data_IF_200725767541
#
_entry.id   IF_200725767541
#
_cell.length_a   1.000
_cell.length_b   1.000
_cell.length_c   1.000
_cell.angle_alpha   90.00
_cell.angle_beta   90.00
_cell.angle_gamma   90.00
#
_symmetry.space_group_name_H-M   'P 1'
#
loop_
_entity.id
_entity.type
_entity.pdbx_description
1 polymer ?
#
# COMPACT_ATOMS: atom_id res chain seq x y z
N UNK A 1 32.05 -4.92 -32.26
CA UNK A 1 30.96 -5.21 -31.79
C UNK A 1 30.02 -4.52 -30.47
N UNK A 2 29.55 -3.81 -30.65
CA UNK A 2 28.66 -2.76 -29.62
C UNK A 2 27.71 -3.40 -29.29
N UNK A 3 27.26 -3.65 -28.14
CA UNK A 3 26.02 -4.17 -27.26
C UNK A 3 25.21 -2.77 -27.16
N UNK A 4 23.80 -2.77 -27.59
CA UNK A 4 23.35 -2.10 -27.44
C UNK A 4 22.37 -2.40 -25.97
N UNK A 5 22.72 -1.62 -24.82
CA UNK A 5 22.28 -1.79 -23.67
C UNK A 5 20.42 -0.92 -23.56
N UNK A 6 19.61 -2.26 -24.01
CA UNK A 6 18.35 -1.93 -23.95
C UNK A 6 18.16 -1.88 -22.81
N UNK A 7 17.40 -0.79 -21.89
CA UNK A 7 16.67 -0.61 -20.93
C UNK A 7 15.15 -1.14 -20.78
N UNK A 8 14.74 -1.45 -20.01
CA UNK A 8 13.14 -2.08 -19.73
C UNK A 8 12.77 -1.22 -20.28
N UNK A 9 12.05 -0.96 -21.54
CA UNK A 9 11.04 -0.04 -22.09
C UNK A 9 9.65 -0.35 -21.19
N UNK A 10 9.99 0.18 -19.99
CA UNK A 10 8.32 -0.11 -19.41
C UNK A 10 7.26 0.85 -20.09
N UNK A 11 6.32 -0.35 -20.46
CA UNK A 11 5.01 0.24 -21.01
C UNK A 11 4.59 1.50 -20.66
N UNK A 12 4.19 2.36 -21.32
CA UNK A 12 3.50 3.27 -20.55
C UNK A 12 2.36 3.14 -19.34
N UNK A 13 1.54 1.64 -20.15
CA UNK A 13 0.55 1.40 -19.03
C UNK A 13 1.32 0.94 -17.47
N UNK A 14 2.47 0.04 -17.79
CA UNK A 14 2.75 -0.40 -16.63
C UNK A 14 3.86 0.98 -15.63
N UNK A 15 4.18 2.11 -16.20
CA UNK A 15 4.69 3.48 -15.70
C UNK A 15 3.05 3.66 -15.05
N UNK A 16 2.30 4.43 -15.64
CA UNK A 16 0.69 4.43 -14.88
C UNK A 16 0.37 3.99 -13.76
N UNK A 17 0.41 2.17 -14.30
CA UNK A 17 -0.11 1.29 -12.69
C UNK A 17 0.71 1.92 -11.68
N UNK A 18 2.62 1.69 -11.52
CA UNK A 18 2.99 2.01 -10.77
C UNK A 18 3.14 2.93 -9.79
N UNK A 19 2.73 4.60 -11.14
CA UNK A 19 2.35 5.62 -10.14
C UNK A 19 1.32 5.81 -9.33
N UNK A 20 0.02 5.13 -9.86
CA UNK A 20 -1.56 5.08 -9.74
C UNK A 20 -0.71 4.28 -7.82
N UNK A 21 -0.81 3.00 -7.96
CA UNK A 21 0.01 2.42 -6.87
C UNK A 21 1.15 3.12 -5.77
N UNK A 22 1.88 4.28 -6.19
CA UNK A 22 2.49 4.72 -5.56
C UNK A 22 1.83 5.64 -4.51
N UNK A 23 1.10 6.31 -5.68
CA UNK A 23 0.31 7.74 -5.02
C UNK A 23 -0.95 7.34 -4.39
N UNK A 24 -1.57 6.22 -4.32
CA UNK A 24 -2.49 5.67 -3.14
C UNK A 24 -1.60 5.33 -1.90
N UNK A 25 -0.58 4.62 -1.90
CA UNK A 25 0.38 4.27 -0.92
C UNK A 25 0.72 5.33 -0.19
N UNK A 26 1.17 6.33 -0.66
CA UNK A 26 1.74 7.28 -0.04
C UNK A 26 0.21 8.63 0.90
N UNK A 27 -0.84 8.01 -0.25
CA UNK A 27 -1.90 8.70 0.62
C UNK A 27 -2.75 8.14 1.88
N UNK A 28 -2.17 6.85 1.92
CA UNK A 28 -2.48 5.74 2.88
C UNK A 28 -1.89 5.50 4.08
N UNK A 29 -0.65 5.98 4.26
CA UNK A 29 0.79 6.33 4.77
C UNK A 29 0.01 7.39 5.43
N UNK A 30 -0.33 8.51 4.45
CA UNK A 30 -0.59 9.80 5.38
C UNK A 30 -1.82 9.92 6.53
N UNK A 31 -2.68 8.66 6.00
CA UNK A 31 -4.33 8.43 6.58
C UNK A 31 -3.58 7.44 7.44
N UNK A 32 -2.79 6.65 8.14
CA UNK A 32 -2.89 6.19 9.12
C UNK A 32 -1.82 6.69 10.34
N UNK A 33 -1.15 7.89 9.68
CA UNK A 33 -0.51 8.82 10.40
C UNK A 33 -1.46 9.45 11.26
N UNK A 34 -2.33 9.58 10.85
CA UNK A 34 -3.40 10.65 11.93
C UNK A 34 -4.39 9.76 12.52
N UNK A 35 -4.39 8.59 12.64
CA UNK A 35 -5.23 8.20 13.64
C UNK A 35 -6.99 8.26 13.37
N UNK A 36 -7.80 8.09 12.32
CA UNK A 36 -8.74 8.97 11.94
C UNK A 36 -9.47 7.82 11.66
N UNK A 37 -10.45 7.53 11.94
CA UNK A 37 -11.64 7.01 11.17
C UNK A 37 -12.21 7.81 9.68
N UNK A 38 -12.66 7.09 8.70
CA UNK A 38 -12.85 7.81 7.70
C UNK A 38 -14.46 8.67 7.58
N UNK A 39 -15.15 7.88 8.30
CA UNK A 39 -16.43 8.87 8.81
C UNK A 39 -15.95 10.11 9.92
N UNK A 40 -14.84 10.47 10.49
CA UNK A 40 -14.41 11.53 11.27
C UNK A 40 -13.78 12.32 9.81
N UNK A 41 -12.98 12.21 8.81
CA UNK A 41 -12.34 12.81 8.24
C UNK A 41 -13.75 13.55 7.15
N UNK A 42 -14.71 12.69 6.68
CA UNK A 42 -16.02 13.19 5.90
C UNK A 42 -16.66 14.24 7.06
N UNK A 43 -16.94 14.16 8.17
CA UNK A 43 -17.22 15.02 8.87
C UNK A 43 -16.38 16.66 9.43
N UNK A 44 -14.83 16.76 8.72
CA UNK A 44 -14.18 17.42 9.09
C UNK A 44 -13.48 18.01 8.08
N UNK A 45 -14.55 17.41 6.58
CA UNK A 45 -14.13 18.02 4.84
C UNK A 45 -15.17 19.28 4.54
N UNK A 46 -15.07 20.53 3.90
CA UNK A 46 -15.27 21.31 3.74
C UNK A 46 -16.35 20.88 2.55
N UNK A 47 -16.32 19.89 2.19
CA UNK A 47 -16.71 19.07 0.90
C UNK A 47 -17.04 17.49 1.69
N UNK A 48 -18.20 17.32 0.99
CA UNK A 48 -19.06 15.50 1.04
C UNK A 48 -17.95 14.73 0.64
N UNK A 49 -17.51 13.94 1.27
CA UNK A 49 -16.42 13.13 1.36
C UNK A 49 -17.04 11.39 1.56
N UNK A 50 -17.10 11.00 0.72
CA UNK A 50 -18.10 9.39 1.22
C UNK A 50 -17.20 8.75 2.19
N UNK A 51 -17.20 7.68 2.87
CA UNK A 51 -16.21 6.97 3.05
C UNK A 51 -16.21 5.89 2.35
N UNK A 52 -17.24 5.54 1.38
CA UNK A 52 -17.13 4.72 0.18
C UNK A 52 -16.07 5.19 -0.55
N UNK A 53 -15.94 6.78 -1.06
CA UNK A 53 -14.87 7.45 -1.71
C UNK A 53 -13.79 7.27 -1.33
N UNK A 54 -13.58 7.36 -0.21
CA UNK A 54 -11.84 7.55 0.16
C UNK A 54 -11.42 6.61 0.65
N UNK A 55 -11.86 5.25 0.65
CA UNK A 55 -11.71 4.17 0.61
C UNK A 55 -11.42 3.42 -0.65
N UNK A 56 -12.00 3.95 -1.51
CA UNK A 56 -11.74 3.87 -2.71
C UNK A 56 -10.21 4.44 -3.17
N UNK A 57 -10.11 5.42 -3.42
CA UNK A 57 -9.33 6.85 -3.23
C UNK A 57 -8.04 5.99 -2.37
N UNK A 58 -8.00 5.75 -1.06
CA UNK A 58 -7.13 5.30 -0.48
C UNK A 58 -6.42 3.65 -0.82
N UNK A 59 -7.26 2.95 -1.78
CA UNK A 59 -7.08 1.73 -2.24
C UNK A 59 -6.40 1.62 -3.81
N UNK A 60 -6.02 3.43 -4.50
CA UNK A 60 -5.61 3.26 -5.32
C UNK A 60 -6.70 2.85 -6.84
N UNK A 61 -8.23 2.52 -6.33
CA UNK A 61 -8.99 2.07 -7.12
C UNK A 61 -9.60 3.04 -8.32
N UNK A 62 -9.92 4.56 -7.84
CA UNK A 62 -10.07 5.40 -8.57
C UNK A 62 -9.44 6.70 -8.00
N UNK A 63 -9.15 7.32 -9.15
CA UNK A 63 -8.32 8.53 -8.79
C UNK A 63 -9.07 10.03 -8.88
N UNK A 64 -8.61 10.48 -7.53
CA UNK A 64 -9.45 11.36 -6.91
C UNK A 64 -9.46 13.08 -8.03
N UNK A 65 -10.98 13.38 -8.14
CA UNK A 65 -10.76 15.05 -8.37
C UNK A 65 -10.33 16.01 -7.66
N UNK A 66 -9.71 16.89 -8.08
CA UNK A 66 -8.76 18.13 -7.64
C UNK A 66 -9.12 18.38 -6.44
N UNK A 67 -10.61 18.38 -6.23
CA UNK A 67 -10.84 19.53 -5.14
C UNK A 67 -11.42 17.97 -3.90
N UNK A 68 -11.82 17.42 -4.40
CA UNK A 68 -11.99 15.72 -3.54
C UNK A 68 -10.24 15.73 -3.05
N UNK A 69 -9.70 15.62 -3.88
CA UNK A 69 -8.34 15.39 -3.31
C UNK A 69 -7.56 16.36 -2.46
N UNK A 70 -8.01 17.46 -2.73
CA UNK A 70 -7.37 18.65 -1.78
C UNK A 70 -8.12 18.52 -0.50
N UNK A 71 -9.58 18.77 -0.44
CA UNK A 71 -10.72 18.62 0.49
C UNK A 71 -10.21 17.06 1.75
N UNK A 72 -9.51 16.15 1.02
CA UNK A 72 -9.24 14.84 1.48
C UNK A 72 -7.36 15.18 2.58
N UNK A 73 -6.94 15.86 1.55
CA UNK A 73 -5.17 15.99 2.10
C UNK A 73 -5.25 16.83 2.99
N UNK A 74 -5.97 17.71 3.17
CA UNK A 74 -5.81 18.87 4.00
C UNK A 74 -6.34 18.38 5.21
N UNK A 75 -7.67 17.66 5.16
CA UNK A 75 -8.44 16.72 6.64
C UNK A 75 -7.13 16.10 7.51
N UNK A 76 -6.62 15.07 6.36
CA UNK A 76 -5.34 15.13 7.22
C UNK A 76 -4.28 15.52 7.71
N UNK A 77 -3.89 16.84 6.98
CA UNK A 77 -2.89 17.16 7.57
C UNK A 77 -3.12 18.62 8.92
N UNK A 78 -4.65 18.86 8.77
CA UNK A 78 -5.09 19.35 9.73
C UNK A 78 -5.16 18.59 11.21
N UNK A 79 -5.33 17.12 10.81
CA UNK A 79 -5.25 16.11 11.98
C UNK A 79 -3.58 15.72 12.34
N UNK A 80 -3.38 15.77 11.53
CA UNK A 80 -1.64 15.59 11.59
C UNK A 80 -0.63 17.09 12.55
N UNK A 81 -1.27 18.15 11.93
CA UNK A 81 -0.51 19.14 12.66
C UNK A 81 -1.12 20.01 14.01
N UNK A 82 -2.24 19.68 13.88
CA UNK A 82 -3.33 19.82 15.31
C UNK A 82 -3.69 21.26 14.87
N UNK A 83 -3.21 22.04 13.59
CA UNK A 83 -3.52 23.65 13.16
C UNK A 83 -4.49 23.50 11.56
N UNK A 84 -5.16 24.49 11.24
CA UNK A 84 -5.58 24.66 10.57
C UNK A 84 -5.13 24.48 9.17
N UNK A 85 -5.06 24.20 8.11
CA UNK A 85 -4.42 24.20 6.82
C UNK A 85 -4.32 25.04 6.00
N UNK A 86 -3.90 25.91 5.45
CA UNK A 86 -4.37 27.02 4.49
C UNK A 86 -4.80 26.14 3.34
N UNK A 87 -5.96 26.90 2.43
CA UNK A 87 -6.01 26.02 0.93
C UNK A 87 -5.02 26.32 -0.11
N UNK A 88 -4.33 27.36 0.37
CA UNK A 88 -2.25 27.74 -0.47
C UNK A 88 -1.73 27.23 0.19
N UNK A 89 -1.87 26.06 0.97
CA UNK A 89 -0.55 25.53 1.44
C UNK A 89 -0.01 24.99 0.70
N UNK A 90 1.24 24.64 0.69
CA UNK A 90 2.67 24.19 -0.31
C UNK A 90 2.82 22.95 -0.87
N UNK A 91 2.15 22.27 0.47
CA UNK A 91 1.59 21.02 0.49
C UNK A 91 0.85 20.34 -0.47
N UNK A 92 -0.33 20.75 -0.60
CA UNK A 92 -1.81 20.38 -1.13
C UNK A 92 -0.87 20.75 -2.86
N UNK A 93 0.16 21.34 -3.11
CA UNK A 93 0.20 21.84 -4.46
C UNK A 93 1.05 20.51 -4.80
N UNK A 94 2.07 19.56 -4.21
CA UNK A 94 2.94 18.66 -4.66
C UNK A 94 2.34 17.72 -4.71
N UNK A 95 0.48 17.57 -3.78
CA UNK A 95 -0.34 16.53 -3.95
C UNK A 95 -0.92 16.37 -5.65
N UNK A 96 -1.48 17.80 -6.08
CA UNK A 96 -1.74 18.14 -7.36
C UNK A 96 -1.09 18.02 -8.12
N UNK A 97 0.28 18.31 -8.34
CA UNK A 97 1.34 18.30 -9.14
C UNK A 97 1.46 16.33 -9.61
N UNK A 98 1.83 15.64 -8.45
CA UNK A 98 1.54 14.12 -8.68
C UNK A 98 0.08 13.22 -9.39
N UNK A 99 -1.08 14.19 -8.59
CA UNK A 99 -2.05 13.61 -9.92
C UNK A 99 -2.05 13.91 -10.89
N UNK A 100 -1.42 15.42 -11.32
CA UNK A 100 -1.55 15.77 -12.60
C UNK A 100 -0.27 14.94 -13.47
N UNK A 101 0.47 14.58 -13.07
CA UNK A 101 1.73 13.33 -13.44
C UNK A 101 1.00 12.18 -13.62
N UNK A 102 0.12 11.63 -12.71
CA UNK A 102 -0.48 10.26 -12.80
C UNK A 102 -1.72 10.43 -14.15
N UNK A 103 -2.62 11.85 -14.40
CA UNK A 103 -2.99 11.89 -15.76
C UNK A 103 -2.47 12.01 -16.84
N UNK A 104 -1.41 12.62 -16.55
CA UNK A 104 -0.34 12.71 -18.43
C UNK A 104 -0.48 10.92 -18.51
N UNK A 105 0.47 10.56 -17.39
CA UNK A 105 0.68 8.44 -17.79
C UNK A 105 -0.64 7.94 -18.04
N UNK A 106 -1.56 8.13 -17.74
CA UNK A 106 -3.15 7.94 -18.13
C UNK A 106 -3.44 7.82 -19.39
N UNK A 107 -3.08 9.47 -20.15
CA UNK A 107 -3.95 9.87 -21.22
C UNK A 107 -2.83 9.25 -22.33
N UNK A 108 -1.03 8.70 -21.95
CA UNK A 108 0.07 8.17 -22.69
C UNK A 108 -0.37 7.12 -22.93
N UNK A 109 -1.12 6.16 -21.64
CA UNK A 109 -0.64 5.12 -21.85
C UNK A 109 -2.34 4.41 -22.87
N UNK A 110 -3.12 5.31 -22.82
CA UNK A 110 -4.19 5.20 -23.51
C UNK A 110 -3.81 5.73 -25.56
N UNK A 111 -3.16 6.67 -25.48
CA UNK A 111 -2.66 6.62 -26.68
C UNK A 111 -0.91 5.88 -27.17
N UNK A 112 -0.91 5.29 -26.67
CA UNK A 112 0.28 4.02 -26.89
C UNK A 112 -0.58 2.83 -27.09
N UNK A 113 -2.18 2.67 -26.56
CA UNK A 113 -2.76 1.60 -26.76
C UNK A 113 -3.45 1.71 -28.08
N UNK A 114 -3.73 3.12 -28.60
CA UNK A 114 -4.52 3.73 -29.90
C UNK A 114 -4.08 3.64 -30.93
N UNK A 115 -2.74 2.56 -31.23
CA UNK A 115 -2.59 2.45 -32.83
C UNK A 115 -2.84 1.64 -33.51
N UNK A 116 -4.16 0.92 -32.94
CA UNK A 116 -4.99 0.55 -34.26
C UNK A 116 -6.04 1.02 -34.79
N UNK A 117 -5.23 1.58 -35.59
CA UNK A 117 -7.01 2.35 -36.15
C UNK A 117 -7.78 1.58 -36.60
N UNK A 118 -9.09 1.50 -36.08
CA UNK A 118 -10.52 1.00 -36.65
C UNK A 118 -11.50 0.73 -35.44
N UNK A 119 -12.63 1.61 -35.84
CA UNK A 119 -13.74 2.09 -34.74
C UNK A 119 -13.77 2.39 -33.89
N UNK A 120 -14.26 3.89 -33.70
CA UNK A 120 -15.08 4.25 -32.89
C UNK A 120 -15.48 4.65 -31.55
N UNK A 121 -16.07 5.68 -31.16
CA UNK A 121 -15.77 6.68 -29.30
C UNK A 121 -17.41 5.98 -28.97
N UNK A 122 -16.61 5.38 -27.65
CA UNK A 122 -17.01 5.31 -26.45
C UNK A 122 -17.13 4.65 -25.21
N UNK A 123 -15.76 5.24 -24.22
CA UNK A 123 -15.33 4.16 -23.19
C UNK A 123 -15.98 4.93 -21.94
N UNK A 124 -16.98 4.98 -21.85
CA UNK A 124 -17.92 4.74 -20.72
C UNK A 124 -18.16 3.24 -20.53
N UNK A 125 -17.85 3.43 -19.17
CA UNK A 125 -18.11 2.21 -18.29
C UNK A 125 -19.33 1.79 -18.22
N UNK A 126 -20.19 0.95 -18.65
CA UNK A 126 -21.74 0.39 -19.19
C UNK A 126 -22.17 -0.10 -17.29
N UNK A 127 -22.55 0.91 -16.20
CA UNK A 127 -23.18 0.68 -15.23
C UNK A 127 -24.75 0.56 -15.31
N UNK A 128 -24.68 0.27 -16.65
CA UNK A 128 -26.27 -0.15 -17.35
C UNK A 128 -26.27 -1.66 -17.34
N UNK A 129 -26.86 -2.09 -16.31
CA UNK A 129 -27.34 -3.47 -16.93
C UNK A 129 -29.15 -3.40 -17.81
N UNK A 130 -28.83 -1.98 -18.78
CA UNK A 130 -29.83 -2.10 -19.06
C UNK A 130 -29.49 -2.59 -20.94
N UNK A 131 -30.14 -3.90 -20.90
CA UNK A 131 -30.70 -4.71 -21.83
C UNK A 131 -30.67 -3.47 -22.90
N UNK A 132 -29.74 -3.28 -24.07
CA UNK A 132 -29.68 -2.38 -25.49
C UNK A 132 -30.34 -3.64 -26.44
N UNK A 133 -31.06 -3.42 -26.94
CA UNK A 133 -31.89 -4.30 -27.87
C UNK A 133 -31.03 -4.01 -29.24
N UNK A 134 -30.27 -5.01 -30.32
CA UNK A 134 -29.39 -5.27 -30.84
C UNK A 134 -29.86 -4.16 -32.28
N UNK A 135 -28.98 -3.60 -32.49
CA UNK A 135 -29.65 -2.73 -33.68
C UNK A 135 -30.30 -3.66 -35.34
N UNK A 136 -31.56 -2.36 -35.41
CA UNK A 136 -32.64 -2.73 -36.21
C UNK A 136 -31.54 -3.21 -37.54
N UNK A 137 -30.92 -4.24 -37.92
CA UNK A 137 -29.78 -4.37 -38.99
C UNK A 137 -28.42 -5.04 -38.92
N UNK A 138 -28.44 -5.75 -37.59
CA UNK A 138 -27.40 -6.54 -37.12
C UNK A 138 -27.63 -7.62 -37.88
N UNK A 139 -26.10 -8.22 -38.67
CA UNK A 139 -26.39 -9.74 -39.24
C UNK A 139 -26.39 -10.56 -38.34
N UNK A 140 -26.75 -11.83 -38.81
CA UNK A 140 -26.70 -13.43 -38.26
C UNK A 140 -25.07 -13.60 -37.58
N UNK A 141 -24.37 -13.08 -38.74
CA UNK A 141 -22.79 -13.36 -38.48
C UNK A 141 -22.13 -12.51 -37.38
N UNK A 142 -22.68 -11.26 -37.80
CA UNK A 142 -22.42 -10.21 -36.23
C UNK A 142 -22.85 -10.41 -35.08
N UNK A 143 -23.89 -11.40 -35.15
CA UNK A 143 -24.49 -11.57 -33.32
C UNK A 143 -23.56 -13.02 -33.06
N UNK A 144 -23.38 -13.86 -34.40
CA UNK A 144 -22.44 -15.57 -33.68
C UNK A 144 -21.30 -14.90 -33.29
N UNK A 145 -20.65 -13.63 -34.37
CA UNK A 145 -19.18 -13.35 -33.81
C UNK A 145 -19.36 -12.98 -32.46
N UNK A 146 -20.61 -11.83 -32.05
CA UNK A 146 -20.48 -11.35 -30.46
C UNK A 146 -20.63 -12.16 -29.41
N UNK A 147 -21.40 -13.04 -30.02
CA UNK A 147 -21.91 -14.52 -28.83
C UNK A 147 -20.57 -15.15 -28.86
N UNK A 148 -19.17 -15.37 -29.71
CA UNK A 148 -18.10 -15.86 -29.11
C UNK A 148 -17.18 -14.95 -28.74
N UNK A 149 -17.29 -13.71 -29.20
CA UNK A 149 -16.37 -12.60 -27.73
C UNK A 149 -17.20 -13.28 -26.91
N UNK A 150 -18.64 -12.87 -26.44
CA UNK A 150 -18.73 -12.86 -25.09
C UNK A 150 -18.59 -14.36 -24.39
N UNK A 151 -18.28 -15.56 -24.96
CA UNK A 151 -17.70 -16.92 -24.61
C UNK A 151 -16.69 -16.97 -23.84
N UNK A 152 -15.86 -16.29 -24.93
CA UNK A 152 -14.26 -15.99 -24.99
C UNK A 152 -13.97 -14.96 -22.93
N UNK A 153 -15.10 -13.56 -23.35
CA UNK A 153 -15.07 -13.02 -22.23
C UNK A 153 -15.22 -13.56 -21.03
N UNK A 154 -16.47 -14.78 -21.05
CA UNK A 154 -16.69 -15.66 -19.88
C UNK A 154 -15.48 -16.42 -19.37
N UNK A 155 -15.06 -17.24 -20.46
CA UNK A 155 -13.99 -17.75 -20.26
C UNK A 155 -12.81 -17.56 -19.33
N UNK A 156 -12.55 -15.88 -20.01
CA UNK A 156 -10.99 -15.35 -19.09
C UNK A 156 -11.97 -14.71 -18.12
N UNK A 157 -12.80 -14.47 -17.61
CA UNK A 157 -12.92 -13.52 -16.25
C UNK A 157 -12.92 -14.74 -15.74
N UNK A 158 -13.62 -16.13 -15.78
CA UNK A 158 -13.32 -17.32 -15.22
C UNK A 158 -12.55 -17.87 -14.66
N UNK A 159 -11.27 -17.66 -15.75
CA UNK A 159 -10.09 -17.76 -15.53
C UNK A 159 -8.97 -17.14 -14.56
N UNK A 160 -9.31 -15.96 -14.78
CA UNK A 160 -9.17 -14.63 -13.63
C UNK A 160 -9.17 -14.69 -12.08
N UNK A 161 -10.42 -15.23 -11.91
CA UNK A 161 -11.59 -15.55 -10.53
C UNK A 161 -10.53 -16.57 -9.56
N UNK A 162 -10.02 -17.76 -10.59
CA UNK A 162 -9.57 -18.99 -10.39
C UNK A 162 -7.72 -18.63 -9.52
N UNK A 163 -7.12 -17.59 -10.32
CA UNK A 163 -6.20 -17.28 -10.59
C UNK A 163 -6.28 -16.35 -9.08
N UNK A 164 -6.98 -15.18 -9.17
CA UNK A 164 -7.22 -14.49 -7.94
C UNK A 164 -7.47 -14.81 -6.90
N UNK A 165 -8.17 -16.00 -6.58
CA UNK A 165 -8.53 -16.83 -5.23
C UNK A 165 -7.25 -17.79 -4.92
N UNK A 166 -6.88 -18.41 -6.01
CA UNK A 166 -5.39 -18.75 -5.66
C UNK A 166 -4.08 -17.73 -5.10
N UNK A 167 -4.47 -16.77 -5.70
CA UNK A 167 -3.39 -16.20 -5.10
C UNK A 167 -3.55 -15.75 -3.63
N UNK A 168 -5.26 -15.10 -3.32
CA UNK A 168 -5.27 -14.94 -2.34
C UNK A 168 -5.06 -15.95 -1.03
N UNK A 169 -5.43 -17.19 -1.22
CA UNK A 169 -5.01 -18.50 -0.08
C UNK A 169 -3.80 -18.17 0.15
N UNK A 170 -2.53 -17.84 -1.14
CA UNK A 170 -1.29 -18.20 -0.82
C UNK A 170 -0.64 -16.86 0.13
N UNK A 171 -1.70 -15.82 0.22
CA UNK A 171 -1.53 -14.41 0.61
C UNK A 171 -1.73 -14.73 2.02
N UNK A 172 -2.97 -15.62 2.03
CA UNK A 172 -3.46 -15.91 3.34
C UNK A 172 -2.43 -16.94 4.31
N UNK A 173 -1.87 -18.39 3.33
CA UNK A 173 -1.00 -18.84 4.28
C UNK A 173 0.38 -18.03 4.54
N UNK A 174 0.79 -17.29 3.83
CA UNK A 174 1.91 -16.62 3.97
C UNK A 174 2.09 -15.70 5.25
N UNK A 175 1.05 -15.35 5.12
CA UNK A 175 0.55 -14.30 6.73
C UNK A 175 0.45 -15.26 7.86
N UNK A 176 -0.28 -16.27 7.71
CA UNK A 176 -0.06 -17.08 8.83
C UNK A 176 1.57 -17.67 9.48
N UNK A 177 1.39 -18.08 8.30
CA UNK A 177 3.29 -18.26 8.62
C UNK A 177 4.24 -17.11 8.93
N UNK A 178 4.36 -15.52 8.84
CA UNK A 178 4.81 -14.72 8.98
C UNK A 178 4.31 -14.62 10.57
N UNK A 179 3.12 -14.69 11.06
CA UNK A 179 2.19 -14.44 12.43
C UNK A 179 3.16 -15.52 13.17
N UNK A 180 3.41 -16.88 12.91
CA UNK A 180 4.15 -17.68 13.63
C UNK A 180 5.40 -17.15 13.67
N UNK A 181 6.55 -17.14 12.74
CA UNK A 181 7.59 -16.33 13.20
C UNK A 181 7.82 -15.15 13.97
N UNK A 182 6.91 -14.34 13.95
CA UNK A 182 6.61 -13.22 14.86
C UNK A 182 6.77 -13.90 15.67
N UNK A 183 5.74 -15.03 16.48
CA UNK A 183 5.61 -15.09 18.06
C UNK A 183 6.33 -16.09 18.06
N UNK A 184 7.49 -17.09 17.58
CA UNK A 184 8.84 -17.37 17.72
C UNK A 184 9.61 -16.23 18.29
N UNK A 185 9.71 -15.38 17.35
CA UNK A 185 10.70 -14.46 17.80
C UNK A 185 10.79 -13.67 19.16
N UNK A 186 9.28 -13.28 19.19
CA UNK A 186 9.23 -13.03 20.19
C UNK A 186 9.28 -13.69 21.79
N UNK A 187 9.08 -14.96 21.64
CA UNK A 187 9.30 -15.63 22.58
C UNK A 187 11.11 -15.98 22.80
N UNK A 188 11.82 -15.82 21.77
CA UNK A 188 12.97 -16.12 21.46
C UNK A 188 13.66 -14.94 22.67
N UNK A 189 13.15 -13.51 22.37
CA UNK A 189 13.44 -12.52 22.71
C UNK A 189 12.99 -12.23 24.17
N UNK A 190 11.82 -12.71 24.65
CA UNK A 190 11.50 -13.12 26.10
C UNK A 190 12.63 -14.00 26.86
N UNK A 191 12.81 -14.85 26.00
CA UNK A 191 13.81 -15.80 26.63
C UNK A 191 15.20 -15.10 26.95
N UNK A 192 15.93 -14.42 25.45
CA UNK A 192 17.17 -13.58 26.10
C UNK A 192 17.30 -12.76 27.35
N UNK A 193 15.91 -12.29 27.15
CA UNK A 193 16.01 -11.19 28.18
C UNK A 193 16.01 -11.89 29.91
N UNK A 194 15.12 -13.13 29.75
CA UNK A 194 15.74 -13.77 31.10
C UNK A 194 17.22 -14.35 31.69
N UNK A 195 17.45 -14.53 30.43
CA UNK A 195 19.37 -15.47 29.98
C UNK A 195 19.62 -14.21 30.85
N UNK A 196 19.80 -12.77 30.19
CA UNK A 196 20.37 -11.51 30.37
C UNK A 196 20.27 -11.01 32.18
N UNK A 197 18.80 -10.96 32.52
CA UNK A 197 18.66 -10.91 33.80
C UNK A 197 19.20 -11.68 35.03
N UNK A 198 19.40 -13.21 34.65
CA UNK A 198 20.11 -14.57 35.50
C UNK A 198 21.37 -14.21 35.11
N UNK A 199 22.21 -13.87 34.39
CA UNK A 199 23.74 -13.33 34.09
C UNK A 199 23.55 -11.86 34.73
N UNK A 200 23.06 -11.32 34.32
CA UNK A 200 23.57 -10.02 35.61
C UNK A 200 23.55 -10.51 36.95
N UNK A 201 22.61 -10.91 37.68
CA UNK A 201 22.16 -11.62 39.17
C UNK A 201 23.62 -12.18 39.20
N UNK A 202 24.15 -13.01 38.29
CA UNK A 202 25.34 -13.92 38.78
C UNK A 202 26.49 -13.30 38.55
N UNK A 203 26.82 -12.13 37.85
CA UNK A 203 27.86 -11.09 37.88
C UNK A 203 27.94 -10.76 38.99
N UNK A 204 26.96 -9.70 39.37
CA UNK A 204 26.93 -9.22 40.99
C UNK A 204 26.88 -9.98 42.20
N UNK A 205 26.86 -10.99 42.12
CA UNK A 205 26.99 -12.21 43.03
C UNK A 205 28.46 -12.62 42.97
N UNK A 206 29.41 -12.78 42.22
CA UNK A 206 30.62 -12.92 41.80
C UNK A 206 31.23 -11.51 42.14
N UNK A 207 30.88 -10.23 41.81
CA UNK A 207 31.43 -8.63 42.29
C UNK A 207 31.50 -9.14 43.72
N UNK A 208 30.37 -9.46 44.45
CA UNK A 208 30.49 -9.55 45.65
C UNK A 208 31.29 -10.14 46.69
N UNK A 209 31.38 -11.52 46.17
CA UNK A 209 32.41 -12.48 46.46
C UNK A 209 33.61 -12.27 46.36
N UNK A 210 34.26 -11.58 44.89
CA UNK A 210 35.69 -11.17 44.81
C UNK A 210 36.03 -9.98 45.77
N UNK A 211 34.59 -9.06 46.20
CA UNK A 211 35.12 -8.26 47.00
C UNK A 211 35.24 -8.69 48.84
N UNK A 212 34.69 -9.37 48.91
CA UNK A 212 34.77 -10.10 49.90
C UNK A 212 36.35 -11.21 50.49
N UNK A 213 36.34 -11.75 49.38
CA UNK A 213 38.00 -12.47 49.36
C UNK A 213 38.62 -11.10 49.47
N UNK A 214 38.80 -10.20 48.37
CA UNK A 214 39.58 -9.50 48.72
C UNK A 214 39.91 -8.33 50.54
N UNK A 215 39.24 -8.26 50.96
CA UNK A 215 38.88 -7.74 52.21
C UNK A 215 39.73 -8.92 52.99
N UNK A 216 39.35 -10.20 53.02
CA UNK A 216 40.03 -11.05 53.70
C UNK A 216 41.46 -11.16 53.38
N UNK A 217 41.53 -11.35 51.97
CA UNK A 217 43.40 -11.22 51.86
C UNK A 217 43.76 -9.89 52.61
N UNK A 218 43.31 -8.44 52.34
CA UNK A 218 43.97 -7.66 53.05
C UNK A 218 43.76 -7.71 54.27
N UNK A 219 42.86 -8.19 54.93
CA UNK A 219 43.33 -8.76 56.75
C UNK A 219 44.37 -9.64 57.20
N UNK A 220 44.68 -10.69 56.33
CA UNK A 220 45.53 -11.31 56.35
C UNK A 220 46.98 -10.82 56.19
N UNK A 221 46.76 -9.77 55.56
CA UNK A 221 48.32 -8.81 55.09
C UNK A 221 48.79 -8.51 56.48
N UNK A 222 48.46 -8.33 57.82
CA UNK A 222 49.24 -7.45 58.59
C UNK A 222 50.43 -8.52 59.45
N UNK A 223 50.12 -9.90 59.08
CA UNK A 223 51.08 -10.12 60.09
C UNK A 223 52.28 -11.43 59.17
N UNK A 224 52.71 -10.92 57.97
CA UNK A 224 54.05 -11.47 57.26
C UNK A 224 55.14 -10.21 57.25
N UNK A 225 54.97 -9.37 58.09
CA UNK A 225 56.39 -8.08 58.30
C UNK A 225 56.86 -7.88 60.19
N UNK A 226 57.00 -9.53 60.68
CA UNK A 226 58.05 -9.41 61.36
C UNK A 226 59.36 -10.44 61.45
#
# INVERSE_FOLDING_TARGET
>A
MAIPISGPTESAEEAYQAEQAAFARDLKDLQLSCDITYRQIGDRSPIVLSPSGIAETLRGRRLPSRDFLNALVRVLYEVQDEKPVSREDPRLRRWEERRTRVLLLRDRARQSGASDPDTGPGDSFPTDTGYVPPPDGATLLELESAKSDLRDILNNLQEHEQRVRTEFRQVLDEQARVAAELSRLTSLLEQERGDKERLEREVASLKRQRAALSKQLTDLRPSSRR
#
